data_IF_209379800674
#
_entry.id   IF_209379800674
#
_cell.length_a   1.000
_cell.length_b   1.000
_cell.length_c   1.000
_cell.angle_alpha   90.00
_cell.angle_beta   90.00
_cell.angle_gamma   90.00
#
_symmetry.space_group_name_H-M   'P 1'
#
loop_
_entity.id
_entity.type
_entity.pdbx_description
1 polymer ?
#
# COMPACT_ATOMS: atom_id res chain seq x y z
N UNK A 1 9.71 -0.05 4.07
CA UNK A 1 8.40 -0.20 4.39
C UNK A 1 8.40 -1.84 4.77
N UNK A 2 8.60 -2.70 4.36
CA UNK A 2 8.13 -4.08 4.65
C UNK A 2 8.14 -4.22 6.56
N UNK A 3 9.85 -4.08 6.75
CA UNK A 3 10.52 -4.39 7.31
C UNK A 3 9.90 -3.57 8.94
N UNK A 4 9.16 -2.41 8.67
CA UNK A 4 8.64 -1.48 9.76
C UNK A 4 7.10 -2.08 10.02
N UNK A 5 6.71 -2.92 9.23
CA UNK A 5 5.15 -3.18 9.57
C UNK A 5 5.33 -4.05 10.86
N UNK A 6 6.02 -4.49 11.16
CA UNK A 6 6.55 -5.22 12.37
C UNK A 6 6.39 -4.63 13.74
N UNK A 7 6.49 -2.96 13.69
CA UNK A 7 6.63 -2.40 14.44
C UNK A 7 5.25 -1.23 14.59
N UNK A 8 4.94 -0.90 13.22
CA UNK A 8 3.55 -0.14 13.51
C UNK A 8 2.41 -0.98 12.74
N UNK A 9 2.20 -2.05 12.46
CA UNK A 9 1.17 -2.12 11.87
C UNK A 9 0.66 -2.50 10.86
N UNK A 10 0.14 -2.77 9.94
CA UNK A 10 -0.64 -2.34 8.26
C UNK A 10 -1.89 -1.70 8.29
N UNK A 11 -2.56 -1.72 10.04
CA UNK A 11 -3.33 -0.66 10.04
C UNK A 11 -3.07 1.06 10.09
N UNK A 12 -1.42 0.96 9.96
CA UNK A 12 -1.00 2.50 10.39
C UNK A 12 0.02 2.50 9.13
N UNK A 13 0.01 1.88 7.98
CA UNK A 13 0.57 1.62 6.94
C UNK A 13 -0.69 2.33 5.29
N UNK A 14 0.00 2.96 4.49
CA UNK A 14 -0.60 3.37 3.27
C UNK A 14 0.24 3.27 1.80
N UNK A 15 -0.07 2.83 0.74
CA UNK A 15 0.83 3.11 -0.46
C UNK A 15 0.02 3.93 -1.31
N UNK A 16 0.89 4.97 -1.91
CA UNK A 16 0.61 5.59 -3.11
C UNK A 16 1.25 5.01 -4.39
N UNK A 17 0.79 5.54 -5.39
CA UNK A 17 1.64 5.79 -6.73
C UNK A 17 2.63 7.17 -6.82
N UNK A 18 2.27 8.27 -5.85
CA UNK A 18 3.17 9.42 -6.19
C UNK A 18 2.67 9.78 -7.73
N UNK A 19 1.56 9.57 -8.27
CA UNK A 19 1.33 10.09 -9.80
C UNK A 19 1.29 11.93 -9.34
N UNK A 20 1.36 12.69 -10.23
CA UNK A 20 2.59 12.36 -11.19
C UNK A 20 3.50 12.72 -11.90
N UNK A 21 4.30 12.53 -10.25
CA UNK A 21 5.58 12.79 -10.37
C UNK A 21 6.62 11.82 -10.88
N UNK A 22 7.73 12.46 -11.25
CA UNK A 22 8.87 11.58 -12.19
C UNK A 22 9.11 10.60 -11.55
N UNK A 23 9.09 10.39 -10.19
CA UNK A 23 9.51 9.66 -9.81
C UNK A 23 8.43 8.70 -9.05
N UNK A 24 7.45 8.63 -9.98
CA UNK A 24 5.91 7.81 -9.49
C UNK A 24 6.07 6.42 -10.11
N UNK A 25 5.54 5.48 -9.53
CA UNK A 25 5.14 4.17 -10.07
C UNK A 25 4.47 3.98 -11.51
N UNK A 26 3.53 4.72 -11.14
CA UNK A 26 2.80 4.89 -12.65
C UNK A 26 2.98 5.24 -13.84
N UNK A 27 2.84 3.98 -15.09
CA UNK A 27 1.86 3.16 -14.73
C UNK A 27 2.03 1.76 -14.46
N UNK A 28 3.08 1.72 -13.75
CA UNK A 28 3.60 -0.13 -13.21
C UNK A 28 3.03 -0.74 -12.06
N UNK A 29 2.50 0.54 -11.39
CA UNK A 29 1.28 0.42 -10.37
C UNK A 29 1.08 -0.95 -9.72
N UNK A 30 0.22 -1.86 -10.18
CA UNK A 30 -0.25 -2.73 -10.26
C UNK A 30 1.26 -4.23 -10.15
N UNK A 31 1.88 -3.83 -11.02
CA UNK A 31 2.74 -5.21 -10.77
C UNK A 31 3.71 -4.77 -9.91
N UNK A 32 3.93 -3.52 -9.54
CA UNK A 32 4.89 -3.21 -8.44
C UNK A 32 4.33 -3.90 -7.40
N UNK A 33 3.12 -3.49 -6.79
CA UNK A 33 2.26 -4.01 -6.12
C UNK A 33 2.31 -5.39 -5.97
N UNK A 34 2.13 -6.08 -6.77
CA UNK A 34 2.10 -7.49 -6.52
C UNK A 34 3.62 -8.43 -6.61
N UNK A 35 4.23 -7.58 -6.68
CA UNK A 35 5.64 -7.94 -6.74
C UNK A 35 6.70 -7.59 -5.23
N UNK A 36 6.05 -6.40 -4.80
CA UNK A 36 6.60 -5.79 -3.46
C UNK A 36 6.15 -6.22 -2.68
N UNK A 37 4.07 -6.74 -2.60
CA UNK A 37 3.63 -7.38 -1.14
C UNK A 37 3.30 -8.84 -1.39
N UNK A 38 4.29 -9.72 -2.39
CA UNK A 38 3.80 -10.71 -2.64
C UNK A 38 3.77 -11.93 -1.18
N UNK A 39 4.56 -10.88 -0.05
CA UNK A 39 5.03 -12.22 0.85
C UNK A 39 3.86 -11.37 2.18
N UNK A 40 3.32 -10.66 2.18
CA UNK A 40 2.62 -10.30 3.06
C UNK A 40 1.07 -11.15 2.68
N UNK A 41 0.11 -11.40 3.99
CA UNK A 41 -1.07 -12.05 3.97
C UNK A 41 -2.07 -10.98 3.05
N UNK A 42 -2.78 -11.54 2.44
CA UNK A 42 -4.19 -10.72 1.50
C UNK A 42 -4.16 -10.00 2.56
N UNK A 43 -5.01 -10.11 3.88
CA UNK A 43 -5.41 -8.85 4.78
C UNK A 43 -4.38 -7.68 4.86
N UNK A 44 -3.33 -8.00 5.12
CA UNK A 44 -2.35 -7.11 5.40
C UNK A 44 -1.87 -6.41 3.91
N UNK A 45 -2.23 -6.58 2.97
CA UNK A 45 -2.04 -5.88 1.46
C UNK A 45 -3.20 -5.47 1.54
N UNK A 46 -4.72 -5.77 1.38
CA UNK A 46 -5.52 -5.40 1.77
C UNK A 46 -5.51 -3.94 2.40
N UNK A 47 -4.81 -3.73 3.89
CA UNK A 47 -5.27 -3.27 4.37
C UNK A 47 -4.14 -2.06 4.29
N UNK A 48 -3.27 -1.79 3.32
CA UNK A 48 -2.01 -1.05 2.99
C UNK A 48 -2.65 -0.52 1.64
N UNK A 49 -3.03 -1.02 0.56
CA UNK A 49 -3.77 -1.03 -0.63
C UNK A 49 -4.87 -0.14 -0.66
N UNK A 50 -6.14 -0.13 0.22
CA UNK A 50 -6.91 0.04 0.40
C UNK A 50 -7.56 0.63 1.43
N UNK A 51 -7.85 -0.37 2.94
CA UNK A 51 -8.42 -0.38 3.16
C UNK A 51 -8.19 0.55 4.52
N UNK A 52 -6.95 0.93 4.94
CA UNK A 52 -6.64 2.04 5.62
C UNK A 52 -6.66 3.19 4.98
N UNK A 53 -6.92 3.80 3.85
CA UNK A 53 -7.12 5.09 3.56
C UNK A 53 -8.90 5.54 3.37
N UNK A 54 -9.43 3.93 2.86
CA UNK A 54 -10.76 4.19 3.19
C UNK A 54 -11.34 4.51 4.18
N UNK A 55 -10.57 3.90 5.61
CA UNK A 55 -11.19 4.69 6.74
C UNK A 55 -10.84 5.87 7.07
N UNK A 56 -9.80 6.19 6.97
CA UNK A 56 -8.87 7.68 7.22
C UNK A 56 -9.55 8.45 6.75
N UNK A 57 -10.29 8.59 4.97
CA UNK A 57 -10.99 9.61 4.33
C UNK A 57 -12.19 9.06 3.40
N UNK A 58 -12.98 8.31 4.57
CA UNK A 58 -14.21 8.21 4.41
C UNK A 58 -14.73 8.07 3.29
N UNK A 59 -13.89 6.95 2.54
CA UNK A 59 -14.19 6.49 0.79
C UNK A 59 -14.17 5.51 0.47
N UNK A 60 -14.71 4.93 0.03
CA UNK A 60 -15.47 3.20 -0.13
C UNK A 60 -14.76 2.68 -1.63
#
# INVERSE_FOLDING_TARGET
FLHTLGLYGADNAMWSSDYPHTAAIWPRSQQFIKETFSGLSEENRRKIVRDTAARLYGVD
#
